data_IF_999262352346
#
_entry.id   IF_999262352346
#
_cell.length_a   1.000
_cell.length_b   1.000
_cell.length_c   1.000
_cell.angle_alpha   90.00
_cell.angle_beta   90.00
_cell.angle_gamma   90.00
#
_symmetry.space_group_name_H-M   'P 1'
#
loop_
_entity.id
_entity.type
_entity.pdbx_description
1 polymer ?
#
# COMPACT_ATOMS: atom_id res chain seq x y z
N UNK A 1 -8.18 21.63 7.54
CA UNK A 1 -7.57 20.77 6.93
C UNK A 1 -6.23 21.25 6.40
N UNK A 2 -4.69 21.31 6.78
CA UNK A 2 -4.03 21.86 6.57
C UNK A 2 -3.64 20.93 4.87
N UNK A 3 -2.98 21.31 3.82
CA UNK A 3 -2.99 21.07 2.50
C UNK A 3 -1.12 21.39 1.79
N UNK A 4 -0.99 19.83 1.21
CA UNK A 4 0.71 20.46 0.76
C UNK A 4 0.44 20.32 -0.81
N UNK A 5 0.42 20.82 -2.09
CA UNK A 5 0.47 21.12 -3.06
C UNK A 5 1.96 21.05 -3.40
N UNK A 6 2.16 19.89 -4.00
CA UNK A 6 3.82 20.02 -4.76
C UNK A 6 3.40 20.36 -6.18
N UNK A 7 4.90 20.55 -6.79
CA UNK A 7 5.06 21.02 -8.20
C UNK A 7 5.02 20.23 -9.59
N UNK A 8 5.32 20.42 -10.29
CA UNK A 8 5.28 18.98 -11.73
C UNK A 8 6.32 18.42 -12.00
N UNK A 9 7.77 18.72 -10.72
CA UNK A 9 8.56 17.74 -10.34
C UNK A 9 8.55 17.42 -9.27
N UNK A 10 10.04 16.73 -8.90
CA UNK A 10 10.07 15.74 -7.70
C UNK A 10 10.31 16.44 -6.64
N UNK A 11 8.98 16.13 -5.75
CA UNK A 11 9.27 16.95 -4.26
C UNK A 11 9.02 16.19 -2.94
N UNK A 12 9.40 16.29 -2.16
CA UNK A 12 9.16 15.60 -0.95
C UNK A 12 8.85 16.83 0.36
N UNK A 13 7.61 16.21 0.68
CA UNK A 13 7.37 16.68 2.19
C UNK A 13 7.17 15.52 2.80
N UNK A 14 7.20 15.99 4.51
CA UNK A 14 7.13 15.56 5.23
C UNK A 14 6.65 16.49 6.52
N UNK A 15 4.92 15.84 7.15
CA UNK A 15 4.71 16.64 8.06
C UNK A 15 5.32 16.33 9.37
N UNK A 16 5.83 15.13 9.41
CA UNK A 16 6.51 15.25 11.29
C UNK A 16 7.44 16.35 11.41
N UNK A 17 8.20 16.74 10.12
CA UNK A 17 8.67 18.10 10.73
C UNK A 17 8.27 19.12 10.85
N UNK A 18 6.69 19.27 10.93
CA UNK A 18 6.57 20.62 10.66
C UNK A 18 5.61 20.65 12.37
N UNK A 19 5.59 22.01 13.05
CA UNK A 19 5.06 22.52 14.05
C UNK A 19 3.48 22.17 14.01
N UNK A 20 2.62 21.31 13.52
CA UNK A 20 1.32 21.22 13.39
C UNK A 20 1.04 19.62 13.28
N UNK A 21 2.26 18.70 12.91
CA UNK A 21 1.98 17.80 12.95
C UNK A 21 1.43 17.01 14.26
N UNK A 22 1.34 17.42 15.34
CA UNK A 22 0.79 16.97 16.58
C UNK A 22 -0.83 17.13 16.67
N UNK A 23 -1.34 18.56 15.69
CA UNK A 23 -2.78 18.50 16.09
C UNK A 23 -3.85 17.91 14.97
N UNK A 24 -3.05 17.77 13.54
CA UNK A 24 -4.08 18.14 12.64
C UNK A 24 -3.45 16.93 11.39
N UNK A 25 -4.66 16.45 10.48
CA UNK A 25 -4.51 15.62 9.51
C UNK A 25 -4.38 16.36 8.23
N UNK A 26 -3.53 15.90 7.48
CA UNK A 26 -3.05 16.46 6.07
C UNK A 26 -3.60 15.84 4.79
N UNK A 27 -3.51 17.22 3.76
CA UNK A 27 -3.96 16.61 2.57
C UNK A 27 -2.46 16.54 1.87
N UNK A 28 -1.60 15.67 0.99
CA UNK A 28 -0.88 15.93 0.39
C UNK A 28 -1.53 15.71 -0.88
N UNK A 29 -0.45 16.61 -2.39
CA UNK A 29 -0.78 16.13 -3.36
C UNK A 29 0.46 16.67 -3.64
N UNK A 30 1.04 15.32 -4.82
CA UNK A 30 2.53 15.16 -5.86
C UNK A 30 2.26 16.23 -6.71
N UNK A 31 1.58 15.32 -7.10
CA UNK A 31 1.08 15.82 -9.04
C UNK A 31 2.11 15.31 -9.91
N UNK A 32 3.12 15.69 -10.41
CA UNK A 32 3.82 15.31 -11.35
C UNK A 32 5.27 14.75 -10.95
N UNK A 33 5.77 14.06 -11.28
CA UNK A 33 6.90 13.84 -10.63
C UNK A 33 7.43 12.38 -10.27
N UNK A 34 8.26 11.94 -9.24
CA UNK A 34 8.58 11.21 -8.55
C UNK A 34 8.65 11.48 -6.99
N UNK A 35 7.69 11.36 -6.56
CA UNK A 35 7.86 12.24 -5.23
C UNK A 35 7.68 11.23 -3.83
N UNK A 36 8.05 12.21 -2.63
CA UNK A 36 8.32 11.39 -1.57
C UNK A 36 7.05 12.28 -0.48
N UNK A 37 6.44 11.36 -0.05
CA UNK A 37 5.61 12.40 0.67
C UNK A 37 4.97 11.33 1.85
N UNK A 38 4.72 12.34 3.27
CA UNK A 38 4.96 11.68 4.71
C UNK A 38 3.62 12.34 5.43
N UNK A 39 2.61 11.48 5.48
CA UNK A 39 1.36 11.89 6.68
C UNK A 39 1.69 12.64 7.64
N UNK A 40 2.60 11.26 8.33
CA UNK A 40 3.20 11.79 10.16
C UNK A 40 2.27 10.73 10.61
N UNK A 41 1.40 11.86 12.07
CA UNK A 41 0.09 11.92 12.67
C UNK A 41 -1.19 12.26 12.12
N UNK A 42 -2.18 11.58 12.95
CA UNK A 42 -3.36 11.86 12.44
C UNK A 42 -3.80 10.73 10.83
N UNK A 43 -5.50 11.22 10.74
CA UNK A 43 -5.69 10.42 9.39
C UNK A 43 -5.61 11.31 8.30
N UNK A 44 -4.20 10.51 7.35
CA UNK A 44 -4.03 11.91 6.44
C UNK A 44 -4.28 11.15 5.10
N UNK A 45 -4.13 12.19 4.08
CA UNK A 45 -4.99 11.78 2.91
C UNK A 45 -3.71 12.34 1.84
N UNK A 46 -2.83 11.10 1.38
CA UNK A 46 -2.04 11.61 0.09
C UNK A 46 -2.06 11.19 -1.35
N UNK A 47 -1.68 11.66 -1.91
CA UNK A 47 -1.88 11.40 -3.82
C UNK A 47 -0.83 12.02 -4.30
N UNK A 48 -0.04 10.86 -5.21
CA UNK A 48 1.34 10.89 -5.72
C UNK A 48 0.78 11.65 -6.73
N UNK A 49 -0.09 11.11 -7.86
CA UNK A 49 -0.11 11.65 -9.06
C UNK A 49 0.88 11.18 -10.04
N UNK A 50 1.63 11.76 -11.00
CA UNK A 50 2.36 10.70 -12.37
C UNK A 50 3.69 10.74 -11.98
N UNK A 51 4.10 9.55 -12.09
CA UNK A 51 5.32 9.28 -11.86
C UNK A 51 5.87 7.86 -11.03
N UNK A 52 6.71 7.83 -10.22
CA UNK A 52 6.87 7.04 -9.29
C UNK A 52 7.26 7.14 -7.91
N UNK A 53 6.11 7.23 -7.22
CA UNK A 53 6.04 7.94 -5.87
C UNK A 53 5.97 6.69 -4.80
N UNK A 54 6.56 7.53 -3.48
CA UNK A 54 6.82 6.92 -2.25
C UNK A 54 5.62 7.64 -0.95
N UNK A 55 4.71 6.93 -1.02
CA UNK A 55 3.88 7.61 0.31
C UNK A 55 3.46 6.96 1.43
N UNK A 56 4.08 7.49 2.83
CA UNK A 56 4.31 6.81 3.66
C UNK A 56 2.90 7.79 4.91
N UNK A 57 1.96 6.95 5.31
CA UNK A 57 0.31 7.70 6.07
C UNK A 57 1.47 7.62 7.50
N UNK A 58 1.86 6.72 8.35
CA UNK A 58 2.46 6.84 9.95
C UNK A 58 1.65 6.56 10.82
N UNK A 59 0.64 7.32 11.66
CA UNK A 59 0.21 6.66 12.80
C UNK A 59 -1.30 7.49 12.22
N UNK A 60 -2.41 6.63 11.99
CA UNK A 60 -3.51 6.99 12.35
C UNK A 60 -4.45 6.32 10.77
N UNK A 61 -5.71 6.58 10.36
CA UNK A 61 -6.10 5.38 9.41
C UNK A 61 -6.22 6.87 8.05
N UNK A 62 -5.17 6.42 7.13
CA UNK A 62 -4.87 6.82 6.59
C UNK A 62 -5.14 6.62 4.97
N UNK A 63 -5.43 7.70 3.97
CA UNK A 63 -5.40 7.02 2.36
C UNK A 63 -4.28 7.32 1.80
N UNK A 64 -3.85 6.84 1.32
CA UNK A 64 -2.61 6.65 0.24
C UNK A 64 -3.29 6.28 -1.31
N UNK A 65 -3.11 7.18 -2.44
CA UNK A 65 -3.44 7.02 -3.62
C UNK A 65 -2.03 7.48 -4.31
N UNK A 66 -1.32 6.10 -4.70
CA UNK A 66 -0.26 6.33 -5.50
C UNK A 66 -0.25 7.00 -7.25
N UNK A 67 -1.38 6.46 -7.57
CA UNK A 67 -1.90 7.39 -8.92
C UNK A 67 -1.33 6.81 -10.50
N UNK A 68 -0.51 7.35 -10.82
CA UNK A 68 0.18 6.59 -12.30
C UNK A 68 1.27 6.56 -12.26
N UNK A 69 2.18 5.19 -12.20
CA UNK A 69 3.47 5.12 -12.32
C UNK A 69 3.48 3.60 -11.38
N UNK A 70 4.76 3.40 -11.08
CA UNK A 70 5.23 2.14 -10.00
C UNK A 70 5.83 2.86 -8.57
N UNK A 71 4.03 2.63 -7.68
CA UNK A 71 4.01 3.79 -6.77
C UNK A 71 5.07 2.72 -4.99
N UNK A 72 5.29 3.04 -4.30
CA UNK A 72 5.80 2.59 -3.12
C UNK A 72 4.72 3.19 -2.00
N UNK A 73 3.47 2.32 -1.47
CA UNK A 73 2.66 2.60 0.07
C UNK A 73 3.20 1.91 1.18
N UNK A 74 3.01 2.47 1.85
CA UNK A 74 3.14 2.03 3.34
C UNK A 74 2.09 2.98 4.16
N UNK A 75 1.42 2.30 4.79
CA UNK A 75 -0.11 3.25 5.21
C UNK A 75 0.70 3.38 6.61
N UNK A 76 1.44 2.38 7.57
CA UNK A 76 2.10 2.80 8.88
C UNK A 76 0.93 2.09 10.05
N UNK A 77 0.89 2.69 11.40
CA UNK A 77 -0.27 2.10 12.21
C UNK A 77 -1.20 2.08 11.93
N UNK A 78 -2.55 1.68 12.01
CA UNK A 78 -4.03 2.18 11.96
C UNK A 78 -4.70 1.20 11.09
N UNK A 79 -5.99 1.69 10.23
CA UNK A 79 -6.75 1.27 9.52
C UNK A 79 -6.43 1.94 8.32
N UNK A 80 -5.73 1.65 7.39
CA UNK A 80 -5.34 2.63 6.01
C UNK A 80 -6.22 1.76 4.91
N UNK A 81 -6.38 2.59 4.10
CA UNK A 81 -6.68 2.68 2.70
C UNK A 81 -6.01 2.94 1.62
N UNK A 82 -5.22 1.87 1.02
CA UNK A 82 -3.98 1.84 -0.13
C UNK A 82 -4.42 1.95 -1.25
N UNK A 83 -4.08 2.77 -2.00
CA UNK A 83 -4.89 2.40 -4.05
C UNK A 83 -3.56 2.90 -4.47
N UNK A 84 -2.83 1.99 -5.37
CA UNK A 84 -2.24 1.74 -6.31
C UNK A 84 -1.85 2.99 -7.33
N UNK A 85 -3.18 2.30 -8.07
CA UNK A 85 -3.28 3.28 -9.24
C UNK A 85 -3.10 2.24 -10.67
N UNK A 86 -2.78 3.28 -11.63
CA UNK A 86 -1.82 2.33 -12.73
C UNK A 86 -0.36 2.08 -12.37
N UNK A 87 -0.19 0.67 -12.64
CA UNK A 87 1.21 0.68 -12.99
C UNK A 87 1.48 -0.55 -11.48
N UNK A 88 2.78 -1.14 -11.21
CA UNK A 88 3.46 -2.25 -10.56
C UNK A 88 3.66 -1.62 -9.61
N UNK A 89 2.31 -1.65 -8.57
CA UNK A 89 2.75 -0.94 -7.35
C UNK A 89 3.21 -1.73 -5.76
N UNK A 90 3.82 -1.55 -5.24
CA UNK A 90 4.31 -2.03 -3.84
C UNK A 90 4.23 -1.40 -2.52
N UNK A 91 2.82 -2.53 -1.47
CA UNK A 91 2.24 -2.13 -0.57
C UNK A 91 3.42 -2.52 0.29
N UNK A 92 3.75 -1.68 1.23
CA UNK A 92 4.86 -2.00 2.22
C UNK A 92 4.08 -2.26 4.01
N UNK A 93 4.34 -3.69 4.47
CA UNK A 93 3.97 -3.55 5.71
C UNK A 93 5.37 -4.20 6.22
N UNK A 94 5.66 -3.61 7.38
CA UNK A 94 6.84 -3.71 8.11
C UNK A 94 6.52 -3.24 9.81
N UNK A 95 5.47 -3.58 10.14
CA UNK A 95 5.24 -3.52 11.84
C UNK A 95 3.98 -4.55 11.73
N UNK A 96 4.22 -5.18 13.13
CA UNK A 96 2.92 -5.96 13.64
C UNK A 96 1.70 -5.20 14.19
N UNK A 97 2.38 -3.83 14.41
CA UNK A 97 1.28 -2.72 14.70
C UNK A 97 0.68 -2.48 13.46
N UNK A 98 0.78 -2.59 12.24
CA UNK A 98 0.05 -1.93 10.80
C UNK A 98 -1.11 -1.66 11.07
N UNK A 99 -1.91 -2.76 11.59
CA UNK A 99 -3.30 -2.52 11.84
C UNK A 99 -4.39 -3.36 10.60
N UNK A 100 -5.16 -2.91 10.48
CA UNK A 100 -5.99 -3.93 9.44
C UNK A 100 -6.16 -2.90 7.96
N UNK A 101 -5.52 -3.31 7.09
CA UNK A 101 -5.54 -2.40 5.75
C UNK A 101 -6.52 -2.66 4.73
N UNK A 102 -7.26 -1.85 4.45
CA UNK A 102 -7.55 -2.51 2.58
C UNK A 102 -6.86 -1.79 1.71
N UNK A 103 -6.60 -2.80 0.91
CA UNK A 103 -6.02 -2.58 -0.68
C UNK A 103 -6.79 -2.46 -1.88
N UNK A 104 -6.81 -1.33 -2.59
CA UNK A 104 -8.16 -0.92 -3.73
C UNK A 104 -7.16 -1.26 -4.86
N UNK A 105 -7.42 -1.91 -5.55
CA UNK A 105 -6.49 -1.75 -7.42
C UNK A 105 -7.64 -0.99 -7.91
N UNK A 106 -7.66 0.36 -8.64
CA UNK A 106 -8.18 0.78 -9.83
C UNK A 106 -8.45 -0.50 -11.03
N UNK A 107 -9.20 -1.23 -11.61
CA UNK A 107 -9.44 -1.45 -12.63
C UNK A 107 -9.15 -0.82 -13.94
N UNK A 108 -8.12 -0.18 -14.47
CA UNK A 108 -7.45 0.69 -15.77
C UNK A 108 -6.89 -0.25 -16.58
N UNK A 109 -6.42 -1.31 -16.38
CA UNK A 109 -5.44 -1.97 -17.54
C UNK A 109 -6.34 -2.78 -18.18
N UNK A 110 -5.86 -2.98 -19.94
CA UNK A 110 -5.99 -3.51 -21.15
C UNK A 110 -4.87 -4.65 -20.89
N UNK A 111 -3.83 -4.52 -19.85
CA UNK A 111 -2.77 -5.43 -20.03
C UNK A 111 -2.19 -5.65 -18.81
N UNK A 112 -2.25 -7.43 -19.24
CA UNK A 112 -1.72 -8.57 -17.48
C UNK A 112 -0.39 -8.17 -17.38
N UNK A 113 0.47 -6.68 -18.08
CA UNK A 113 1.97 -6.59 -17.76
C UNK A 113 2.01 -6.31 -16.29
N UNK A 114 1.76 -5.41 -15.69
CA UNK A 114 1.57 -4.94 -14.73
C UNK A 114 0.92 -5.78 -13.70
N UNK A 115 1.91 -5.95 -12.67
CA UNK A 115 1.74 -6.61 -10.89
C UNK A 115 2.22 -5.96 -9.95
N UNK A 116 0.77 -5.85 -9.29
CA UNK A 116 1.19 -5.01 -7.93
C UNK A 116 2.05 -6.62 -6.87
N UNK A 117 2.95 -5.85 -5.94
CA UNK A 117 3.08 -6.67 -4.87
C UNK A 117 3.42 -6.23 -3.43
N UNK A 118 2.87 -6.99 -2.39
CA UNK A 118 2.60 -7.12 -1.00
C UNK A 118 4.32 -7.53 -0.18
N UNK A 119 4.79 -6.46 0.55
CA UNK A 119 5.73 -6.66 0.71
C UNK A 119 5.64 -6.54 2.35
N UNK A 120 6.29 -7.52 3.11
CA UNK A 120 5.96 -7.91 4.50
C UNK A 120 7.73 -8.03 5.09
N UNK A 121 7.95 -7.16 6.17
CA UNK A 121 9.83 -6.92 6.07
C UNK A 121 9.80 -7.58 7.93
N UNK A 122 8.89 -7.63 8.25
CA UNK A 122 8.80 -7.98 9.97
C UNK A 122 8.75 -9.75 9.89
N UNK A 123 9.87 -10.15 10.72
CA UNK A 123 10.40 -11.52 11.33
C UNK A 123 8.90 -11.80 12.34
N UNK A 124 7.91 -11.86 12.43
CA UNK A 124 6.97 -12.24 13.03
C UNK A 124 5.98 -13.36 12.53
N UNK A 125 5.29 -13.41 11.08
CA UNK A 125 5.46 -14.50 10.45
C UNK A 125 5.88 -15.26 10.71
N UNK A 126 5.64 -16.49 11.24
CA UNK A 126 7.02 -17.95 11.35
C UNK A 126 7.17 -18.09 10.89
N UNK A 127 7.27 -17.86 9.19
CA UNK A 127 7.58 -18.58 7.82
C UNK A 127 9.38 -17.96 7.93
N UNK A 128 10.20 -18.93 7.98
CA UNK A 128 11.51 -18.82 7.87
C UNK A 128 11.64 -18.13 6.48
N UNK A 129 12.13 -17.03 6.17
CA UNK A 129 12.99 -17.09 4.76
C UNK A 129 12.14 -16.89 3.51
N UNK A 130 10.65 -17.13 3.77
CA UNK A 130 9.44 -16.89 2.95
C UNK A 130 9.27 -15.37 2.40
N UNK A 131 10.17 -14.72 2.26
CA UNK A 131 10.11 -13.30 1.56
C UNK A 131 9.46 -13.36 0.19
N UNK A 132 8.15 -12.71 -0.03
CA UNK A 132 7.46 -12.47 -1.10
C UNK A 132 5.76 -13.30 -1.46
N UNK A 133 4.93 -12.57 -0.43
CA UNK A 133 3.99 -12.80 -0.97
C UNK A 133 3.22 -11.70 -1.89
N UNK A 134 2.82 -12.75 -3.32
CA UNK A 134 2.22 -12.39 -4.04
C UNK A 134 0.55 -12.54 -4.76
N UNK A 135 -0.10 -11.06 -4.22
CA UNK A 135 -1.76 -11.75 -4.57
C UNK A 135 -1.83 -10.82 -6.20
N UNK A 136 -1.54 -11.61 -7.05
CA UNK A 136 -2.26 -11.26 -8.35
C UNK A 136 -4.06 -10.89 -8.31
N UNK A 137 -3.89 -9.52 -8.15
CA UNK A 137 -5.50 -9.21 -8.05
C UNK A 137 -6.30 -9.53 -9.17
N UNK A 138 -5.93 -9.70 -10.43
CA UNK A 138 -6.37 -9.64 -11.58
C UNK A 138 -6.75 -11.10 -12.02
N UNK A 139 -6.00 -12.36 -11.13
CA UNK A 139 -6.66 -13.82 -11.55
C UNK A 139 -6.92 -14.21 -10.15
N UNK A 140 -7.16 -13.09 -9.48
CA UNK A 140 -7.17 -13.74 -7.83
C UNK A 140 -6.52 -14.99 -7.21
N UNK A 141 -5.09 -15.07 -7.73
CA UNK A 141 -4.38 -15.84 -7.09
C UNK A 141 -3.19 -15.08 -6.51
N UNK A 142 -3.19 -16.45 -5.22
CA UNK A 142 -2.12 -16.34 -4.43
C UNK A 142 -1.04 -17.15 -4.32
N UNK A 143 -0.17 -16.45 -4.66
CA UNK A 143 1.90 -17.31 -4.97
C UNK A 143 2.55 -16.99 -4.00
N UNK A 144 3.09 -18.06 -3.54
CA UNK A 144 4.44 -18.14 -2.81
C UNK A 144 5.67 -18.74 -3.46
N UNK A 145 6.83 -17.94 -3.55
CA UNK A 145 8.22 -17.96 -4.52
C UNK A 145 7.55 -18.95 -6.03
N UNK A 146 6.87 -18.33 -6.83
CA UNK A 146 6.50 -18.55 -7.97
C UNK A 146 5.99 -19.88 -8.38
N UNK A 147 5.32 -20.46 -7.08
CA UNK A 147 4.40 -21.78 -6.97
C UNK A 147 3.32 -21.28 -6.72
N UNK A 148 1.80 -21.51 -7.91
CA UNK A 148 0.40 -21.03 -7.90
C UNK A 148 -0.09 -22.14 -7.11
N UNK A 149 -0.61 -21.98 -5.76
CA UNK A 149 -1.37 -22.82 -5.26
C UNK A 149 -2.96 -22.73 -5.88
N UNK A 150 -3.42 -23.34 -5.98
CA UNK A 150 -4.40 -23.63 -7.25
C UNK A 150 -5.99 -23.12 -6.64
N UNK A 151 -6.68 -22.54 -7.04
CA UNK A 151 -8.27 -22.37 -7.54
C UNK A 151 -8.54 -21.42 -5.59
N UNK A 152 -8.45 -20.34 -5.79
CA UNK A 152 -9.00 -19.59 -4.57
C UNK A 152 -10.65 -18.89 -5.05
N UNK A 153 -11.52 -19.88 -4.70
CA UNK A 153 -12.89 -18.69 -4.60
C UNK A 153 -13.36 -18.19 -4.02
N UNK A 154 -13.73 -16.59 -4.71
CA UNK A 154 -14.08 -15.36 -3.85
C UNK A 154 -15.07 -15.64 -3.78
N UNK A 155 -15.92 -16.14 -2.49
CA UNK A 155 -16.98 -15.64 -2.01
C UNK A 155 -17.87 -14.89 -1.77
N UNK A 156 -18.12 -13.76 -2.50
CA UNK A 156 -18.38 -12.56 -2.06
C UNK A 156 -19.18 -12.18 -1.04
N UNK A 157 -17.99 -10.71 -0.46
CA UNK A 157 -18.24 -10.05 0.69
C UNK A 157 -17.19 -10.32 1.33
N UNK A 158 -15.61 -10.64 1.20
CA UNK A 158 -14.60 -9.80 1.90
C UNK A 158 -14.05 -10.44 2.82
N UNK A 159 -13.76 -11.64 2.98
CA UNK A 159 -12.99 -12.20 4.16
C UNK A 159 -12.38 -13.71 3.42
N UNK A 160 -11.12 -13.81 3.53
CA UNK A 160 -10.24 -14.95 3.12
C UNK A 160 -10.29 -15.62 4.27
N UNK A 161 -11.31 -17.00 4.18
CA UNK A 161 -11.07 -17.91 5.30
C UNK A 161 -10.02 -18.94 4.65
N UNK A 162 -8.82 -19.02 4.91
CA UNK A 162 -8.18 -20.78 5.21
C UNK A 162 -8.41 -21.62 5.91
N UNK A 163 -9.81 -22.47 5.82
CA UNK A 163 -10.26 -23.75 5.57
C UNK A 163 -9.40 -24.67 5.06
N UNK A 164 -8.52 -25.37 5.69
CA UNK A 164 -7.84 -26.05 5.93
C UNK A 164 -6.72 -26.08 6.65
N UNK A 165 -6.82 -26.92 7.93
CA UNK A 165 -5.54 -26.98 8.43
C UNK A 165 -4.51 -27.44 7.95
N UNK A 166 -3.15 -26.50 7.78
CA UNK A 166 -1.91 -26.50 7.64
C UNK A 166 -1.45 -27.25 8.24
N UNK A 167 -1.37 -28.76 8.26
CA UNK A 167 -0.64 -30.00 8.74
C UNK A 167 1.08 -29.79 8.18
N UNK A 168 1.95 -29.46 8.46
CA UNK A 168 3.60 -29.50 8.52
C UNK A 168 3.42 -31.13 8.55
N UNK A 169 3.81 -31.64 7.77
CA UNK A 169 4.58 -32.85 7.94
C UNK A 169 6.25 -32.51 8.62
#
# INVERSE_FOLDING_TARGET
>A
MPTYNGTNGNDRFNANRTAKNRLRKWRMYGKDGNDILSGGRKNDSLYGGWGRDTLVGGSGNDVLNGGWGHDALMGGTGDDTLIGGFGSDTYIFNSLADGVDTIRHFQGHLSHSFRDKIQVSKAGFGVGSLDQFSFDTDSGSLSFNGQKFANLELVSGGSFSIHNDIVLV
#
